data_IF_377754120763
#
_entry.id   IF_377754120763
#
_cell.length_a   1.000
_cell.length_b   1.000
_cell.length_c   1.000
_cell.angle_alpha   90.00
_cell.angle_beta   90.00
_cell.angle_gamma   90.00
#
_symmetry.space_group_name_H-M   'P 1'
#
loop_
_entity.id
_entity.type
_entity.pdbx_description
1 polymer ?
#
# COMPACT_ATOMS: atom_id res chain seq x y z
N UNK A 1 36.62 23.35 14.28
CA UNK A 1 35.37 23.07 12.91
C UNK A 1 35.70 21.54 12.90
N UNK A 2 34.98 20.66 13.37
CA UNK A 2 34.73 19.47 13.07
C UNK A 2 34.35 19.08 11.99
N UNK A 3 34.68 18.33 10.77
CA UNK A 3 34.01 18.08 9.28
C UNK A 3 33.03 17.27 10.14
N UNK A 4 31.58 17.95 10.15
CA UNK A 4 30.44 16.86 10.22
C UNK A 4 30.47 15.76 9.44
N UNK A 5 31.16 14.65 9.60
CA UNK A 5 31.38 13.41 8.98
C UNK A 5 29.82 12.92 8.36
N UNK A 6 29.71 12.12 7.22
CA UNK A 6 28.48 11.83 7.04
C UNK A 6 27.46 10.83 7.46
N UNK A 7 26.78 10.61 7.99
CA UNK A 7 25.68 9.61 8.13
C UNK A 7 24.84 8.88 6.69
N UNK A 8 25.06 8.26 6.58
CA UNK A 8 24.05 7.24 5.57
C UNK A 8 23.55 6.52 5.87
N UNK A 9 22.11 7.08 5.94
CA UNK A 9 20.89 6.00 6.17
C UNK A 9 20.49 5.12 4.99
N UNK A 10 20.66 4.06 5.68
CA UNK A 10 19.41 2.97 4.47
C UNK A 10 18.76 2.77 4.98
N UNK A 11 17.26 2.26 4.57
CA UNK A 11 16.17 2.46 4.20
C UNK A 11 15.42 0.70 3.47
N UNK A 12 15.17 -0.41 4.17
CA UNK A 12 14.37 -1.47 3.27
C UNK A 12 13.04 -2.05 3.73
N UNK A 13 12.15 -1.45 2.64
CA UNK A 13 10.73 -2.29 2.78
C UNK A 13 10.34 -3.00 2.19
N UNK A 14 10.30 -4.13 2.52
CA UNK A 14 9.94 -5.52 2.21
C UNK A 14 8.10 -5.85 2.43
N UNK A 15 7.77 -6.33 1.16
CA UNK A 15 6.38 -6.41 1.71
C UNK A 15 5.62 -7.90 0.60
N UNK A 16 5.22 -8.39 0.89
CA UNK A 16 4.18 -9.81 0.19
C UNK A 16 2.72 -9.88 0.56
N UNK A 17 2.38 -9.56 -0.05
CA UNK A 17 0.72 -9.51 0.03
C UNK A 17 0.04 -10.50 -1.18
N UNK A 18 -1.13 -11.66 -1.04
CA UNK A 18 -1.95 -12.12 -1.78
C UNK A 18 -3.39 -11.88 -1.55
N UNK A 19 -4.00 -11.34 -2.78
CA UNK A 19 -5.41 -11.24 -2.61
C UNK A 19 -6.26 -12.03 -3.16
N UNK A 20 -7.37 -12.49 -2.27
CA UNK A 20 -8.75 -13.12 -2.90
C UNK A 20 -9.51 -12.27 -3.14
N UNK A 21 -10.58 -12.19 -3.84
CA UNK A 21 -11.65 -11.82 -4.04
C UNK A 21 -12.85 -12.91 -3.73
N UNK A 22 -13.87 -12.60 -2.81
CA UNK A 22 -14.52 -13.50 -2.87
C UNK A 22 -16.08 -12.86 -2.86
N UNK A 23 -17.07 -13.59 -3.74
CA UNK A 23 -18.52 -12.96 -3.75
C UNK A 23 -18.91 -13.79 -5.00
N UNK A 24 -20.26 -14.09 -4.99
CA UNK A 24 -21.22 -14.02 -6.01
C UNK A 24 -20.91 -13.22 -7.35
N UNK A 25 -20.34 -12.38 -8.21
CA UNK A 25 -19.66 -11.70 -8.84
C UNK A 25 -21.17 -10.62 -9.09
N UNK A 26 -22.32 -11.69 -9.82
CA UNK A 26 -23.60 -11.67 -10.10
C UNK A 26 -24.60 -11.19 -9.17
N UNK A 27 -24.81 -11.43 -8.26
CA UNK A 27 -25.53 -10.76 -6.84
C UNK A 27 -24.93 -9.72 -6.22
N UNK A 28 -23.46 -9.75 -5.73
CA UNK A 28 -23.16 -8.34 -5.86
C UNK A 28 -22.94 -7.10 -6.34
N UNK A 29 -22.82 -7.35 -7.85
CA UNK A 29 -23.29 -6.56 -8.87
C UNK A 29 -24.58 -5.97 -9.18
N UNK A 30 -25.31 -6.60 -8.35
CA UNK A 30 -27.06 -6.19 -8.61
C UNK A 30 -26.81 -4.82 -7.11
N UNK A 31 -25.93 -5.13 -6.38
CA UNK A 31 -26.00 -4.52 -5.00
C UNK A 31 -24.67 -3.77 -4.53
N UNK A 32 -23.87 -3.43 -5.93
CA UNK A 32 -22.54 -2.83 -5.47
C UNK A 32 -21.67 -2.80 -4.56
N UNK A 33 -21.07 -3.53 -3.98
CA UNK A 33 -20.37 -4.05 -2.69
C UNK A 33 -19.54 -5.17 -3.55
N UNK A 34 -17.98 -5.04 -3.28
CA UNK A 34 -16.74 -5.49 -3.70
C UNK A 34 -15.86 -6.13 -2.54
N UNK A 35 -16.22 -7.71 -1.95
CA UNK A 35 -15.42 -7.90 -0.61
C UNK A 35 -14.14 -8.20 -1.51
N UNK A 36 -13.11 -7.69 -0.80
CA UNK A 36 -11.39 -8.10 -0.99
C UNK A 36 -11.08 -8.52 0.47
N UNK A 37 -10.65 -9.74 0.77
CA UNK A 37 -9.49 -10.29 1.15
C UNK A 37 -8.17 -10.58 1.29
N UNK A 38 -7.00 -9.64 1.79
CA UNK A 38 -5.85 -9.77 1.47
C UNK A 38 -4.87 -10.15 3.13
N UNK A 39 -4.37 -11.27 2.78
CA UNK A 39 -3.23 -11.66 3.90
C UNK A 39 -1.84 -11.46 3.14
N UNK A 40 -1.00 -11.39 4.12
CA UNK A 40 0.49 -11.24 3.73
C UNK A 40 1.46 -11.50 4.93
N UNK A 41 2.83 -10.69 4.97
CA UNK A 41 3.49 -10.02 5.87
C UNK A 41 4.02 -8.59 5.28
N UNK A 42 4.56 -7.67 6.26
CA UNK A 42 5.61 -6.73 5.80
C UNK A 42 6.82 -6.71 6.94
N UNK A 43 7.35 -6.27 6.60
CA UNK A 43 8.84 -5.90 7.12
C UNK A 43 9.53 -4.54 6.62
N UNK A 44 9.82 -3.39 7.72
CA UNK A 44 10.36 -2.63 7.46
C UNK A 44 11.66 -2.19 8.16
N UNK A 45 12.67 -1.73 7.68
CA UNK A 45 14.41 -2.01 8.74
C UNK A 45 14.71 -0.48 8.40
N UNK A 46 15.74 0.15 9.24
CA UNK A 46 16.30 1.31 8.92
C UNK A 46 17.30 0.93 9.59
N UNK A 47 18.43 1.22 8.66
CA UNK A 47 20.43 1.36 9.01
C UNK A 47 20.61 2.83 9.44
N UNK A 48 21.40 2.83 10.28
CA UNK A 48 22.21 4.18 10.00
C UNK A 48 23.47 3.78 9.94
N UNK A 49 24.70 4.03 9.13
CA UNK A 49 26.01 4.08 8.99
C UNK A 49 26.71 5.35 9.30
N UNK A 50 27.58 4.92 10.38
CA UNK A 50 28.92 6.41 10.67
C UNK A 50 30.09 5.65 10.35
N UNK A 51 30.81 5.86 9.17
CA UNK A 51 32.07 5.22 8.65
C UNK A 51 32.26 3.48 8.90
N UNK A 52 31.38 3.46 8.26
CA UNK A 52 31.55 1.96 8.17
C UNK A 52 30.51 1.17 9.55
N UNK A 53 30.94 1.72 11.02
CA UNK A 53 30.15 1.44 11.87
C UNK A 53 28.40 1.57 11.82
N UNK A 54 27.74 0.21 12.34
CA UNK A 54 26.26 0.37 12.35
C UNK A 54 25.74 1.46 13.69
N UNK A 55 25.54 3.06 13.68
CA UNK A 55 25.14 3.65 14.94
C UNK A 55 24.08 3.59 15.08
N UNK A 56 23.02 2.58 14.38
CA UNK A 56 21.43 2.63 14.89
C UNK A 56 20.59 1.60 13.79
N UNK A 57 20.00 0.73 14.79
CA UNK A 57 18.86 -0.08 13.94
C UNK A 57 17.60 -0.31 14.45
N UNK A 58 16.61 0.17 13.19
CA UNK A 58 14.99 0.14 14.11
C UNK A 58 14.36 -1.20 12.94
N UNK A 59 13.39 -1.95 13.62
CA UNK A 59 13.04 -3.29 12.52
C UNK A 59 11.46 -3.08 13.08
N UNK A 60 10.67 -3.14 12.01
CA UNK A 60 9.27 -3.34 12.06
C UNK A 60 8.60 -4.30 11.14
N UNK A 61 7.69 -4.62 11.89
CA UNK A 61 6.77 -5.48 10.57
C UNK A 61 5.83 -6.21 11.09
N UNK A 62 4.84 -6.66 10.29
CA UNK A 62 3.46 -7.41 10.69
C UNK A 62 3.56 -8.94 9.78
N UNK A 63 3.97 -9.99 10.38
CA UNK A 63 4.73 -11.33 10.34
C UNK A 63 2.84 -11.74 9.22
N UNK A 64 1.87 -11.32 10.03
CA UNK A 64 0.43 -11.69 9.71
C UNK A 64 -0.53 -10.56 9.41
N UNK A 65 -0.14 -10.05 8.21
CA UNK A 65 -1.39 -8.78 7.73
C UNK A 65 -2.24 -9.62 7.06
N UNK A 66 -3.65 -9.41 8.08
CA UNK A 66 -4.55 -9.72 7.48
C UNK A 66 -5.87 -8.25 7.70
N UNK A 67 -6.35 -8.23 5.90
CA UNK A 67 -6.55 -7.26 6.03
C UNK A 67 -8.46 -7.37 5.30
N UNK A 68 -9.58 -6.47 5.68
CA UNK A 68 -10.71 -7.32 5.06
C UNK A 68 -11.28 -5.73 4.15
N UNK A 69 -11.26 -5.43 2.69
CA UNK A 69 -11.93 -4.31 2.15
C UNK A 69 -12.91 -4.35 2.02
N UNK A 70 -13.84 -3.80 2.22
CA UNK A 70 -15.41 -3.65 1.46
C UNK A 70 -15.53 -2.44 0.42
N UNK A 71 -15.67 -2.10 -0.69
CA UNK A 71 -15.88 -1.31 -1.52
C UNK A 71 -17.09 -0.67 -1.83
N UNK A 72 -18.04 -0.19 -1.57
CA UNK A 72 -19.25 0.22 -2.01
C UNK A 72 -19.10 0.84 -3.19
N UNK A 73 -19.50 0.76 -4.94
CA UNK A 73 -19.56 1.85 -5.67
C UNK A 73 -21.06 1.78 -6.31
N UNK A 74 -21.64 2.91 -5.62
CA UNK A 74 -22.94 2.81 -6.11
C UNK A 74 -23.58 2.66 -7.00
N UNK A 75 -22.32 3.52 -8.25
CA UNK A 75 -22.67 3.96 -9.38
C UNK A 75 -22.51 2.58 -10.73
N UNK A 76 -22.06 1.69 -10.24
CA UNK A 76 -21.24 0.87 -11.27
C UNK A 76 -20.51 1.46 -11.57
N UNK A 77 -20.27 0.32 -13.04
CA UNK A 77 -19.22 0.29 -13.68
C UNK A 77 -18.88 2.11 -14.33
N UNK A 78 -20.12 2.37 -14.75
CA UNK A 78 -20.19 3.94 -15.14
C UNK A 78 -19.51 5.04 -14.39
N UNK A 79 -19.36 4.91 -13.37
CA UNK A 79 -18.40 5.73 -12.43
C UNK A 79 -17.00 5.84 -13.15
N UNK A 80 -16.26 4.92 -13.51
CA UNK A 80 -15.54 5.27 -14.82
C UNK A 80 -14.82 5.76 -15.49
N UNK A 81 -16.06 6.18 -16.33
CA UNK A 81 -16.48 6.63 -17.52
C UNK A 81 -16.67 8.62 -17.31
N UNK A 82 -17.10 8.95 -16.49
CA UNK A 82 -17.23 10.10 -16.15
C UNK A 82 -15.72 10.86 -15.90
N UNK A 83 -14.85 9.96 -15.41
CA UNK A 83 -13.46 10.45 -15.51
C UNK A 83 -12.70 10.68 -16.81
N UNK A 84 -13.52 9.90 -17.93
CA UNK A 84 -12.22 9.76 -19.12
C UNK A 84 -13.32 10.93 -20.03
N UNK A 85 -14.58 11.33 -19.56
CA UNK A 85 -15.29 12.62 -20.74
C UNK A 85 -15.17 13.71 -20.14
N UNK A 86 -14.42 13.86 -19.34
CA UNK A 86 -14.27 15.79 -18.70
C UNK A 86 -13.08 15.75 -20.09
N UNK A 87 -13.92 17.36 -20.95
CA UNK A 87 -13.12 17.52 -21.58
C UNK A 87 -12.03 18.17 -20.90
N UNK A 88 -10.60 18.90 -21.05
CA UNK A 88 -9.46 19.49 -21.01
C UNK A 88 -10.52 21.09 -20.42
N UNK A 89 -10.33 21.72 -19.60
CA UNK A 89 -10.69 22.79 -19.29
C UNK A 89 -10.06 23.61 -19.70
N UNK A 90 -10.31 24.81 -20.21
CA UNK A 90 -9.87 25.74 -21.12
C UNK A 90 -9.77 27.23 -20.10
N UNK A 91 -9.19 26.76 -18.94
CA UNK A 91 -8.52 27.90 -18.10
C UNK A 91 -7.60 27.36 -16.52
#
# INVERSE_FOLDING_TARGET
>A
MGRGQGQLPYEVDLAVTQSKRYGNLFLDMLAFNRKTWETGWNFNALIVLNHDEVVYKLWSGEPNLERFETKKKPLGPLQELDGTLRPPSPY
#
